data_IF_884191946860
#
_entry.id   IF_884191946860
#
_cell.length_a   1.000
_cell.length_b   1.000
_cell.length_c   1.000
_cell.angle_alpha   90.00
_cell.angle_beta   90.00
_cell.angle_gamma   90.00
#
_symmetry.space_group_name_H-M   'P 1'
#
loop_
_entity.id
_entity.type
_entity.pdbx_description
1 polymer ?
#
# COMPACT_ATOMS: atom_id res chain seq x y z
N UNK A 1 -6.38 -56.45 12.05
CA UNK A 1 -5.38 -56.01 11.17
C UNK A 1 -5.24 -54.89 11.72
N UNK A 2 -3.90 -54.74 12.29
CA UNK A 2 -3.61 -53.14 12.47
C UNK A 2 -4.07 -52.08 11.44
N UNK A 3 -4.70 -50.83 11.23
CA UNK A 3 -4.72 -50.07 10.56
C UNK A 3 -3.41 -49.28 10.57
N UNK A 4 -2.97 -49.19 9.87
CA UNK A 4 -1.67 -48.24 9.64
C UNK A 4 -2.24 -47.40 9.79
N UNK A 5 -2.40 -46.46 10.31
CA UNK A 5 -2.86 -44.83 10.48
C UNK A 5 -1.77 -44.26 10.03
N UNK A 6 -0.99 -43.89 8.94
CA UNK A 6 0.18 -43.24 8.32
C UNK A 6 -0.09 -41.89 8.87
N UNK A 7 0.30 -41.79 9.74
CA UNK A 7 0.79 -40.40 10.42
C UNK A 7 2.21 -39.79 9.86
N UNK A 8 2.31 -39.49 8.73
CA UNK A 8 3.63 -39.56 8.45
C UNK A 8 4.60 -38.14 8.72
N UNK A 9 3.29 -36.85 9.17
CA UNK A 9 3.32 -35.81 9.14
C UNK A 9 3.88 -34.56 10.25
N UNK A 10 2.94 -35.33 11.09
CA UNK A 10 2.25 -34.59 12.32
C UNK A 10 3.46 -34.17 13.04
N UNK A 11 4.76 -34.18 12.90
CA UNK A 11 5.58 -34.08 13.41
C UNK A 11 6.29 -32.46 12.51
N UNK A 12 6.63 -32.98 11.56
CA UNK A 12 7.36 -31.56 10.85
C UNK A 12 6.90 -30.75 10.60
N UNK A 13 6.02 -30.28 10.66
CA UNK A 13 4.66 -29.41 10.48
C UNK A 13 4.94 -28.38 11.37
N UNK A 14 5.57 -28.93 12.61
CA UNK A 14 5.13 -27.97 14.13
C UNK A 14 5.54 -26.40 13.83
N UNK A 15 4.97 -25.62 13.74
CA UNK A 15 5.43 -24.10 13.69
C UNK A 15 4.89 -23.58 12.12
N UNK A 16 4.24 -24.48 10.84
CA UNK A 16 3.71 -23.72 9.95
C UNK A 16 2.27 -23.32 10.23
N UNK A 17 1.68 -23.99 11.75
CA UNK A 17 0.45 -24.01 11.29
C UNK A 17 -0.84 -24.91 10.66
N UNK A 18 -0.17 -25.99 9.36
CA UNK A 18 -0.55 -26.60 9.00
C UNK A 18 -1.28 -27.67 9.01
N UNK A 19 -2.22 -27.81 9.96
CA UNK A 19 -3.53 -28.76 10.30
C UNK A 19 -3.53 -29.86 8.99
N UNK A 20 -2.93 -30.78 9.00
CA UNK A 20 -3.56 -31.91 7.77
C UNK A 20 -4.71 -32.68 8.78
N UNK A 21 -5.81 -31.67 8.01
CA UNK A 21 -7.06 -32.77 8.79
C UNK A 21 -7.45 -33.71 7.88
N UNK A 22 -7.63 -35.24 8.26
CA UNK A 22 -8.51 -35.78 7.02
C UNK A 22 -9.01 -35.59 5.74
N UNK A 23 -9.15 -36.12 4.85
CA UNK A 23 -10.01 -35.84 3.58
C UNK A 23 -11.50 -35.91 3.66
N UNK A 24 -12.05 -36.57 4.72
CA UNK A 24 -13.20 -37.43 5.09
C UNK A 24 -13.61 -36.30 6.10
N UNK A 25 -12.98 -35.59 6.86
CA UNK A 25 -13.49 -35.00 8.07
C UNK A 25 -13.51 -33.38 7.63
N UNK A 26 -12.95 -32.95 6.46
CA UNK A 26 -13.21 -31.54 5.55
C UNK A 26 -14.37 -31.64 4.79
N UNK A 27 -15.14 -32.75 4.30
CA UNK A 27 -16.32 -33.17 3.72
C UNK A 27 -17.35 -32.93 4.35
N UNK A 28 -16.94 -33.26 5.84
CA UNK A 28 -18.28 -32.68 6.94
C UNK A 28 -18.28 -31.84 7.48
N UNK A 29 -16.85 -31.56 8.08
CA UNK A 29 -16.84 -29.73 8.56
C UNK A 29 -16.97 -28.72 8.08
N UNK A 30 -16.87 -28.72 6.77
CA UNK A 30 -16.96 -27.35 6.06
C UNK A 30 -18.34 -27.26 5.99
N UNK A 31 -18.99 -26.66 6.48
CA UNK A 31 -20.32 -25.66 5.72
C UNK A 31 -19.53 -25.16 4.95
N UNK A 32 -19.54 -25.46 3.41
CA UNK A 32 -19.41 -23.76 2.57
C UNK A 32 -19.43 -22.97 3.16
N UNK A 33 -18.54 -22.19 3.16
CA UNK A 33 -18.73 -20.63 3.30
C UNK A 33 -19.77 -20.35 2.75
N UNK A 34 -21.41 -20.37 3.36
CA UNK A 34 -22.11 -19.93 2.46
C UNK A 34 -21.64 -18.41 2.36
N UNK A 35 -22.08 -18.15 0.57
CA UNK A 35 -21.51 -17.02 0.38
C UNK A 35 -22.60 -15.99 1.19
N UNK A 36 -21.09 -15.53 1.96
CA UNK A 36 -21.79 -14.20 2.89
C UNK A 36 -22.94 -13.46 2.23
N UNK A 37 -24.18 -13.79 2.22
CA UNK A 37 -24.91 -12.63 1.85
C UNK A 37 -24.72 -11.35 3.34
N UNK A 38 -23.82 -10.79 2.17
CA UNK A 38 -23.54 -9.11 2.66
C UNK A 38 -25.12 -9.00 2.69
N UNK A 39 -25.34 -8.85 3.95
CA UNK A 39 -26.87 -8.37 4.25
C UNK A 39 -26.76 -7.04 3.39
N UNK A 40 -27.87 -6.76 2.52
CA UNK A 40 -28.36 -5.01 2.23
C UNK A 40 -27.93 -4.19 3.30
N UNK A 41 -28.16 -4.85 4.84
CA UNK A 41 -27.96 -3.51 5.58
C UNK A 41 -26.27 -3.42 6.04
N UNK A 42 -25.60 -4.26 5.63
CA UNK A 42 -24.12 -4.15 6.00
C UNK A 42 -23.67 -3.50 4.38
N UNK A 43 -24.24 -3.39 3.43
CA UNK A 43 -23.72 -2.82 1.90
C UNK A 43 -24.41 -1.01 2.55
N UNK A 44 -25.48 -1.20 2.96
CA UNK A 44 -25.87 0.36 3.58
C UNK A 44 -24.71 0.72 4.95
N UNK A 45 -24.63 0.20 5.36
CA UNK A 45 -23.53 0.60 6.31
C UNK A 45 -22.31 0.65 6.11
N UNK A 46 -21.80 0.35 5.12
CA UNK A 46 -20.41 0.71 4.25
C UNK A 46 -20.52 1.76 3.22
N UNK A 47 -21.81 2.26 2.95
CA UNK A 47 -21.87 3.40 2.10
C UNK A 47 -22.43 4.36 2.92
N UNK A 48 -22.66 4.02 3.84
CA UNK A 48 -23.26 5.42 5.31
C UNK A 48 -21.96 5.53 6.19
N UNK A 49 -20.95 4.80 6.07
CA UNK A 49 -19.45 5.21 6.74
C UNK A 49 -19.37 6.32 5.69
N UNK A 50 -19.78 7.58 5.93
CA UNK A 50 -19.38 8.75 4.69
C UNK A 50 -17.47 8.51 5.20
N UNK A 51 -16.73 8.20 4.04
CA UNK A 51 -15.52 8.22 4.03
C UNK A 51 -14.76 9.25 4.71
N UNK A 52 -14.74 9.14 6.63
CA UNK A 52 -14.23 9.92 7.55
C UNK A 52 -12.92 11.15 6.35
N UNK A 53 -13.35 13.08 6.55
CA UNK A 53 -12.58 13.46 5.51
C UNK A 53 -11.43 13.09 5.48
N UNK A 54 -10.76 12.99 4.93
CA UNK A 54 -9.07 12.26 4.45
C UNK A 54 -8.62 13.68 4.23
N UNK A 55 -7.84 13.71 5.78
CA UNK A 55 -7.06 14.55 6.33
C UNK A 55 -5.82 14.99 5.06
N UNK A 56 -5.81 16.31 4.73
CA UNK A 56 -4.86 16.22 3.39
C UNK A 56 -3.88 15.76 4.14
N UNK A 57 -2.89 15.19 3.05
CA UNK A 57 -1.69 14.14 3.09
C UNK A 57 -0.55 15.74 3.20
N UNK A 58 -0.11 15.24 4.63
CA UNK A 58 1.28 16.67 4.42
C UNK A 58 2.23 15.67 4.07
N UNK A 59 3.48 16.14 3.20
CA UNK A 59 4.61 15.61 3.17
C UNK A 59 5.81 16.85 2.99
N UNK A 60 6.54 16.05 3.60
CA UNK A 60 8.48 17.18 3.68
C UNK A 60 9.01 16.06 2.61
N UNK A 61 9.68 17.00 1.55
CA UNK A 61 10.81 16.67 0.72
C UNK A 61 12.00 17.34 1.32
N UNK A 62 13.08 16.08 1.11
CA UNK A 62 14.46 16.65 1.43
C UNK A 62 15.35 16.12 0.57
N UNK A 63 16.38 16.87 0.25
CA UNK A 63 17.36 16.45 -0.75
C UNK A 63 18.19 15.35 -0.06
N UNK A 64 18.28 14.41 -0.89
CA UNK A 64 19.40 13.44 -0.43
C UNK A 64 20.95 13.90 -0.09
N UNK A 65 21.79 14.50 -1.10
CA UNK A 65 22.90 15.28 -0.63
C UNK A 65 23.11 15.93 0.01
N UNK A 66 22.62 17.10 0.01
CA UNK A 66 22.61 18.36 0.72
C UNK A 66 22.00 18.10 2.15
N UNK A 67 20.52 17.11 2.43
CA UNK A 67 19.93 17.23 3.64
C UNK A 67 19.25 18.34 3.43
N UNK A 68 19.27 19.00 2.58
CA UNK A 68 18.24 20.47 2.33
C UNK A 68 17.10 19.76 2.31
N UNK A 69 15.83 20.52 3.22
CA UNK A 69 14.34 20.58 3.42
C UNK A 69 14.14 21.35 2.01
N UNK A 70 13.29 20.47 0.27
CA UNK A 70 13.13 21.65 -0.26
C UNK A 70 11.41 21.61 -0.25
N UNK A 71 10.72 21.07 0.36
CA UNK A 71 9.46 21.25 0.97
C UNK A 71 9.38 20.73 2.17
N UNK A 72 8.35 21.73 3.00
CA UNK A 72 8.39 21.30 4.45
C UNK A 72 6.65 21.89 4.58
N UNK A 73 5.60 20.12 5.36
CA UNK A 73 4.77 20.79 5.19
C UNK A 73 3.63 20.92 4.02
N UNK A 74 4.03 20.08 3.38
CA UNK A 74 3.59 20.54 1.62
C UNK A 74 2.92 19.67 1.37
N UNK A 75 1.61 20.36 0.59
CA UNK A 75 0.36 19.31 0.10
C UNK A 75 1.27 18.62 -0.79
N UNK A 76 -0.47 17.96 -1.51
CA UNK A 76 0.15 16.89 -2.89
C UNK A 76 0.12 17.94 -4.18
N UNK A 77 -0.11 19.02 -4.54
CA UNK A 77 0.12 19.72 -5.12
C UNK A 77 1.39 20.59 -5.29
N UNK A 78 1.60 20.98 -4.38
CA UNK A 78 3.01 21.91 -3.70
C UNK A 78 4.12 21.14 -4.25
N UNK A 79 4.20 19.78 -3.43
CA UNK A 79 4.81 18.54 -3.57
C UNK A 79 5.02 18.17 -4.71
N UNK A 80 4.20 17.70 -5.79
CA UNK A 80 4.24 17.19 -7.19
C UNK A 80 5.44 18.37 -7.63
N UNK A 81 5.03 19.95 -7.73
CA UNK A 81 5.89 20.63 -8.18
C UNK A 81 7.15 20.85 -8.17
N UNK A 82 7.20 20.43 -6.86
CA UNK A 82 8.79 20.59 -6.32
C UNK A 82 9.50 19.49 -6.95
N UNK A 83 8.82 18.05 -7.20
CA UNK A 83 8.96 17.31 -7.94
C UNK A 83 9.43 16.87 -8.91
N UNK A 84 8.59 17.97 -9.99
CA UNK A 84 8.88 18.20 -11.20
C UNK A 84 10.24 18.85 -11.74
N UNK A 85 11.11 19.92 -10.78
CA UNK A 85 12.23 20.36 -10.72
C UNK A 85 13.43 19.43 -10.58
N UNK A 86 12.78 18.12 -10.36
CA UNK A 86 13.97 17.30 -9.47
C UNK A 86 14.04 15.78 -10.55
N UNK A 87 15.41 15.70 -11.16
CA UNK A 87 15.71 14.80 -12.14
C UNK A 87 15.07 13.30 -12.05
N UNK A 88 16.21 13.00 -10.67
CA UNK A 88 15.51 11.17 -9.99
C UNK A 88 15.05 11.47 -8.85
N UNK A 89 14.07 10.22 -8.64
CA UNK A 89 13.47 9.71 -7.36
C UNK A 89 14.71 9.34 -6.71
N UNK A 90 16.05 8.76 -6.40
CA UNK A 90 16.85 8.67 -5.68
C UNK A 90 17.80 10.10 -5.03
N UNK A 91 17.20 11.00 -5.47
CA UNK A 91 18.71 12.47 -5.02
C UNK A 91 17.47 13.14 -4.57
N UNK A 92 15.88 12.44 -3.64
CA UNK A 92 15.35 13.12 -2.89
C UNK A 92 14.74 12.31 -1.97
N UNK A 93 14.38 12.10 -0.53
CA UNK A 93 13.67 11.42 0.51
C UNK A 93 12.31 12.19 0.69
N UNK A 94 11.34 11.27 0.39
CA UNK A 94 10.10 12.05 0.81
C UNK A 94 8.99 11.81 1.56
N UNK A 95 8.66 12.00 2.78
CA UNK A 95 8.25 11.77 3.97
C UNK A 95 6.93 12.20 3.31
N UNK A 96 5.69 11.58 4.19
CA UNK A 96 4.52 11.94 4.90
C UNK A 96 4.26 11.65 6.40
N UNK A 97 3.80 12.74 6.69
CA UNK A 97 3.09 13.20 8.15
C UNK A 97 2.19 11.93 8.10
N UNK A 98 1.95 11.22 9.52
CA UNK A 98 1.81 10.36 10.27
C UNK A 98 0.20 10.67 12.01
N UNK A 99 -0.43 11.01 10.86
CA UNK A 99 -1.55 11.81 11.95
C UNK A 99 -1.61 10.98 13.32
N UNK A 100 -1.68 9.98 13.22
CA UNK A 100 -1.90 8.70 13.80
C UNK A 100 -0.51 8.95 15.04
N UNK A 101 0.35 8.70 14.86
CA UNK A 101 1.34 8.67 15.07
C UNK A 101 2.12 9.76 15.32
N UNK A 102 1.75 11.04 15.12
CA UNK A 102 2.44 12.24 15.16
C UNK A 102 4.03 12.21 14.85
N UNK A 103 4.18 11.72 13.56
CA UNK A 103 5.60 11.56 13.58
C UNK A 103 5.60 11.52 11.33
N UNK A 104 6.75 12.01 11.16
CA UNK A 104 7.25 12.00 9.72
C UNK A 104 8.03 10.61 9.02
N UNK A 105 6.80 9.74 8.32
CA UNK A 105 7.51 8.72 7.82
C UNK A 105 7.69 8.96 6.83
N UNK A 106 8.87 7.98 6.07
CA UNK A 106 9.65 7.94 4.63
C UNK A 106 8.49 7.35 4.34
N UNK A 107 8.51 7.31 2.85
CA UNK A 107 7.47 6.96 1.65
C UNK A 107 8.17 5.50 1.30
N UNK A 108 7.26 4.32 1.03
CA UNK A 108 7.77 3.18 0.61
C UNK A 108 8.04 3.36 -0.73
N UNK A 109 9.04 2.59 -1.44
CA UNK A 109 9.14 2.46 -3.00
C UNK A 109 8.07 2.68 -3.70
N UNK A 110 7.11 1.85 -3.49
CA UNK A 110 5.65 2.32 -4.02
C UNK A 110 4.96 3.13 -3.96
N UNK A 111 4.99 4.13 -3.02
CA UNK A 111 4.23 4.87 -2.81
C UNK A 111 5.26 6.16 -3.43
N UNK A 112 6.42 5.88 -3.58
CA UNK A 112 7.08 6.83 -4.37
C UNK A 112 7.02 6.84 -5.35
N UNK A 113 7.23 5.86 -6.21
CA UNK A 113 6.44 5.43 -8.11
C UNK A 113 5.32 5.84 -8.04
N UNK A 114 4.24 5.73 -7.24
CA UNK A 114 3.26 6.59 -7.98
C UNK A 114 3.19 7.65 -7.37
N UNK A 115 3.82 8.60 -6.57
CA UNK A 115 3.82 9.85 -6.73
C UNK A 115 4.68 10.35 -7.98
N UNK A 116 5.62 9.91 -8.47
CA UNK A 116 6.58 10.19 -9.46
C UNK A 116 5.73 9.91 -10.99
N UNK A 117 4.81 8.68 -10.63
CA UNK A 117 4.08 8.53 -12.01
C UNK A 117 2.84 9.56 -12.04
N UNK A 118 2.12 10.18 -10.97
CA UNK A 118 1.55 11.54 -10.72
C UNK A 118 1.72 12.76 -11.05
N UNK A 119 3.67 12.89 -10.75
CA UNK A 119 4.32 14.38 -11.30
C UNK A 119 4.12 14.53 -12.88
N UNK A 120 4.83 12.75 -13.62
CA UNK A 120 4.90 12.56 -14.80
C UNK A 120 3.51 13.17 -15.59
N UNK A 121 2.66 12.51 -15.08
CA UNK A 121 0.78 13.25 -15.49
C UNK A 121 0.63 14.22 -15.34
N UNK A 122 0.61 14.99 -14.46
CA UNK A 122 1.11 16.68 -14.08
C UNK A 122 1.73 17.20 -15.08
N UNK A 123 2.61 16.90 -15.35
CA UNK A 123 3.71 17.62 -16.19
C UNK A 123 2.99 17.85 -17.22
N UNK A 124 2.62 18.88 -17.64
CA UNK A 124 2.05 19.15 -19.41
C UNK A 124 3.34 18.45 -19.97
N UNK A 125 2.93 18.06 -21.24
CA UNK A 125 4.02 17.57 -22.01
C UNK A 125 4.73 18.89 -22.48
N UNK A 126 5.78 18.82 -21.46
CA UNK A 126 6.60 19.80 -21.74
C UNK A 126 7.30 19.81 -23.41
N UNK A 127 6.90 20.76 -23.71
CA UNK A 127 7.88 21.48 -25.07
C UNK A 127 8.94 20.31 -25.40
N UNK A 128 8.72 19.46 -26.34
CA UNK A 128 9.44 18.69 -27.08
C UNK A 128 10.48 19.71 -27.74
N UNK A 129 11.55 19.25 -27.13
CA UNK A 129 12.46 20.52 -27.57
C UNK A 129 12.37 20.22 -29.38
N UNK A 130 11.95 21.64 -29.89
CA UNK A 130 12.04 22.22 -31.49
C UNK A 130 13.19 21.65 -32.20
N UNK A 131 13.33 20.62 -32.41
CA UNK A 131 14.50 19.92 -34.00
C UNK A 131 15.30 21.31 -34.55
N UNK A 132 16.89 21.37 -33.02
CA UNK A 132 17.24 22.26 -34.18
C UNK A 132 17.47 21.93 -35.51
N UNK A 133 16.75 22.65 -36.79
CA UNK A 133 17.71 22.46 -37.64
C UNK A 133 19.19 23.50 -38.36
#
# INVERSE_FOLDING_TARGET
MAERKVWILDTSTKGTGAEMVPLRDARKGSPEPAPQLVSPAMRRARRESEPAPRVPRRFRVMDVMTRAVLADDADLRTTLAVLAGIRHSVDVNVHVWEPKRERWRLLTLGEQSELWKRRDRARPAAEEPAPER
#
